data_IF_434580717201
#
_entry.id   IF_434580717201
#
_cell.length_a   1.000
_cell.length_b   1.000
_cell.length_c   1.000
_cell.angle_alpha   90.00
_cell.angle_beta   90.00
_cell.angle_gamma   90.00
#
_symmetry.space_group_name_H-M   'P 1'
#
loop_
_entity.id
_entity.type
_entity.pdbx_description
1 polymer ?
#
# COMPACT_ATOMS: atom_id res chain seq x y z
N UNK A 1 -16.15 7.39 23.10
CA UNK A 1 -15.74 6.78 22.04
C UNK A 1 -17.03 6.91 21.33
N UNK A 2 -16.39 7.88 19.94
CA UNK A 2 -17.73 7.83 18.68
C UNK A 2 -18.00 7.41 17.93
N UNK A 3 -19.29 6.95 17.28
CA UNK A 3 -19.33 6.10 16.29
C UNK A 3 -18.28 5.80 15.11
N UNK A 4 -17.92 6.99 14.75
CA UNK A 4 -16.55 6.65 13.80
C UNK A 4 -15.75 6.13 13.94
N UNK A 5 -15.27 6.13 15.50
CA UNK A 5 -14.01 5.91 15.98
C UNK A 5 -14.17 4.11 16.24
N UNK A 6 -15.38 3.81 16.77
CA UNK A 6 -15.97 2.56 16.79
C UNK A 6 -15.74 1.85 15.23
N UNK A 7 -16.40 2.79 14.26
CA UNK A 7 -16.46 1.78 12.61
C UNK A 7 -14.53 1.73 12.29
N UNK A 8 -13.77 2.73 12.48
CA UNK A 8 -12.87 2.64 11.65
C UNK A 8 -11.98 1.67 13.25
N UNK A 9 -12.01 1.14 13.69
CA UNK A 9 -11.24 0.10 14.72
C UNK A 9 -11.72 -0.95 13.99
N UNK A 10 -13.48 -0.89 13.80
CA UNK A 10 -14.16 -2.67 13.48
C UNK A 10 -13.63 -2.92 11.87
N UNK A 11 -13.42 -1.77 11.28
CA UNK A 11 -13.07 -1.93 9.72
C UNK A 11 -11.43 -2.59 9.71
N UNK A 12 -10.89 -2.09 10.51
CA UNK A 12 -9.55 -2.32 11.18
C UNK A 12 -8.82 -3.53 11.29
N UNK A 13 -9.87 -3.82 12.12
CA UNK A 13 -9.63 -5.30 12.63
C UNK A 13 -10.01 -6.09 11.58
N UNK A 14 -11.37 -5.58 11.14
CA UNK A 14 -11.23 -7.20 9.94
C UNK A 14 -10.51 -6.98 8.70
N UNK A 15 -9.99 -5.95 8.39
CA UNK A 15 -9.00 -6.23 7.31
C UNK A 15 -7.38 -6.68 7.84
N UNK A 16 -7.33 -6.24 9.13
CA UNK A 16 -6.30 -7.19 9.57
C UNK A 16 -6.19 -8.79 9.66
N UNK A 17 -7.52 -9.37 10.13
CA UNK A 17 -7.80 -10.53 10.61
C UNK A 17 -8.06 -11.32 8.75
N UNK A 18 -9.02 -10.38 7.12
CA UNK A 18 -8.85 -11.32 6.56
C UNK A 18 -7.69 -10.30 5.03
N UNK A 19 -6.18 -10.45 5.83
CA UNK A 19 -5.47 -9.93 4.97
C UNK A 19 -4.71 -10.96 3.92
N UNK A 20 -4.62 -10.76 2.48
CA UNK A 20 -3.84 -11.18 2.21
C UNK A 20 -2.67 -11.95 2.31
N UNK A 21 -2.76 -13.31 1.65
CA UNK A 21 -0.98 -13.92 2.43
C UNK A 21 -0.27 -13.05 1.78
N UNK A 22 0.82 -11.98 2.72
CA UNK A 22 2.36 -11.25 2.37
C UNK A 22 3.61 -12.93 2.07
N UNK A 23 3.79 -12.86 0.67
CA UNK A 23 4.85 -13.37 0.28
C UNK A 23 6.34 -12.92 0.93
N UNK A 24 7.40 -13.89 0.86
CA UNK A 24 8.65 -13.38 1.64
C UNK A 24 9.41 -12.57 -0.16
N UNK A 25 10.37 -12.19 0.07
CA UNK A 25 11.05 -11.51 -1.21
C UNK A 25 12.12 -12.32 -1.99
N UNK A 26 11.65 -12.34 -3.33
CA UNK A 26 12.84 -13.01 -3.55
C UNK A 26 13.55 -11.82 -4.59
N UNK A 27 15.25 -11.79 -3.70
CA UNK A 27 15.83 -10.42 -4.46
C UNK A 27 16.16 -10.94 -5.60
N UNK A 28 16.35 -11.95 -6.13
CA UNK A 28 16.98 -12.09 -7.79
C UNK A 28 15.77 -11.46 -8.51
N UNK A 29 14.42 -11.44 -8.84
CA UNK A 29 13.39 -11.29 -9.15
C UNK A 29 12.87 -9.97 -9.43
N UNK A 30 12.17 -9.63 -10.14
CA UNK A 30 12.09 -7.91 -10.48
C UNK A 30 10.70 -7.39 -9.55
N UNK A 31 10.29 -6.30 -8.87
CA UNK A 31 9.55 -5.91 -8.15
C UNK A 31 8.72 -5.34 -8.93
N UNK A 32 7.66 -4.95 -8.56
CA UNK A 32 6.81 -4.36 -9.06
C UNK A 32 6.03 -3.45 -8.37
N UNK A 33 5.30 -2.09 -8.10
CA UNK A 33 5.14 -1.28 -7.26
C UNK A 33 3.91 -0.32 -7.98
N UNK A 34 2.95 -0.45 -7.16
CA UNK A 34 1.86 0.39 -7.18
C UNK A 34 1.88 1.11 -6.08
N UNK A 35 1.49 2.86 -6.61
CA UNK A 35 1.52 3.39 -5.97
C UNK A 35 -0.10 3.97 -5.85
N UNK A 36 -0.60 4.88 -4.85
CA UNK A 36 -1.39 5.49 -5.22
C UNK A 36 -1.89 6.80 -3.70
N UNK A 37 -2.49 8.29 -4.29
CA UNK A 37 -1.83 9.26 -3.78
C UNK A 37 -3.47 9.70 -3.36
N UNK A 38 -3.98 10.64 -1.84
CA UNK A 38 -4.84 11.10 -2.51
C UNK A 38 -5.39 12.47 -1.35
N UNK A 39 -5.90 12.90 -1.13
CA UNK A 39 -5.61 14.36 -0.69
C UNK A 39 -5.47 13.89 1.41
N UNK A 40 -5.81 12.79 1.69
CA UNK A 40 -5.41 12.76 3.52
C UNK A 40 -4.43 11.85 3.10
N UNK A 41 -3.89 10.88 2.45
CA UNK A 41 -2.76 9.99 2.85
C UNK A 41 -2.10 9.38 1.04
N UNK A 42 -1.31 9.15 1.52
CA UNK A 42 -0.05 8.36 0.18
C UNK A 42 -0.10 6.64 0.73
N UNK A 43 -0.29 5.60 -0.41
CA UNK A 43 -0.08 4.48 -0.19
C UNK A 43 0.78 3.99 -1.41
N UNK A 44 1.59 2.43 -1.20
CA UNK A 44 2.11 1.52 -2.01
C UNK A 44 2.10 0.29 -1.58
N UNK A 45 1.46 -0.84 -2.80
CA UNK A 45 2.15 -1.95 -2.76
C UNK A 45 2.96 -2.56 -3.56
N UNK A 46 4.06 -3.42 -2.65
CA UNK A 46 4.88 -4.18 -3.45
C UNK A 46 4.35 -5.13 -3.76
N UNK A 47 4.72 -6.07 -4.63
CA UNK A 47 4.36 -6.75 -5.96
C UNK A 47 5.79 -7.45 -6.26
N UNK A 48 5.67 -8.84 -6.56
CA UNK A 48 6.49 -9.52 -7.29
C UNK A 48 6.12 -10.49 -8.07
N UNK A 49 6.81 -11.38 -9.20
CA UNK A 49 5.76 -11.86 -10.16
C UNK A 49 6.62 -13.53 -9.30
N UNK A 50 6.23 -14.47 -9.06
CA UNK A 50 7.10 -15.91 -8.36
C UNK A 50 6.27 -16.91 -8.96
N UNK A 51 6.65 -18.21 -8.92
CA UNK A 51 6.44 -19.38 -9.40
C UNK A 51 5.57 -19.97 -8.18
N UNK A 52 4.37 -20.14 -7.87
CA UNK A 52 3.36 -20.86 -7.45
C UNK A 52 3.02 -21.65 -8.12
N UNK A 53 3.01 -23.28 -7.41
CA UNK A 53 2.27 -24.62 -8.11
C UNK A 53 2.59 -24.47 -9.55
N UNK A 54 3.87 -24.24 -10.08
CA UNK A 54 4.40 -24.34 -11.73
C UNK A 54 3.92 -23.55 -12.15
N UNK A 55 3.18 -22.46 -12.01
CA UNK A 55 2.31 -21.10 -12.37
C UNK A 55 3.08 -19.65 -12.12
N UNK A 56 3.64 -18.88 -12.87
CA UNK A 56 3.97 -17.58 -12.68
C UNK A 56 2.49 -16.71 -11.85
N UNK A 57 2.96 -16.07 -10.72
CA UNK A 57 1.54 -15.86 -10.14
C UNK A 57 2.22 -14.50 -9.16
N UNK A 58 1.45 -13.18 -9.69
CA UNK A 58 1.83 -11.77 -9.09
C UNK A 58 1.01 -11.84 -7.62
N UNK A 59 2.49 -11.93 -6.57
CA UNK A 59 1.82 -12.29 -4.98
C UNK A 59 2.37 -10.61 -4.60
N UNK A 60 1.45 -10.55 -3.02
CA UNK A 60 1.83 -9.11 -2.75
C UNK A 60 2.86 -9.37 -1.69
N UNK A 61 3.42 -8.92 -1.71
CA UNK A 61 4.87 -8.73 -0.54
C UNK A 61 4.48 -7.96 0.81
N UNK A 62 4.48 -6.57 0.49
CA UNK A 62 4.29 -5.43 1.85
C UNK A 62 3.01 -4.56 1.25
N UNK A 63 2.46 -3.55 2.07
CA UNK A 63 2.14 -2.70 1.76
C UNK A 63 2.46 -1.75 2.88
N UNK A 64 2.92 -0.25 2.29
CA UNK A 64 3.36 0.96 2.92
C UNK A 64 2.14 2.34 2.52
N UNK A 65 1.99 3.01 3.96
CA UNK A 65 1.47 3.69 4.15
C UNK A 65 1.42 5.20 5.03
N UNK A 66 1.55 6.13 4.20
CA UNK A 66 1.32 7.16 4.98
C UNK A 66 -0.02 8.18 5.30
N UNK A 67 -0.16 9.56 6.63
CA UNK A 67 -0.43 10.49 6.35
C UNK A 67 0.86 11.65 5.27
N UNK A 68 -0.58 12.29 4.82
CA UNK A 68 0.01 13.40 4.23
C UNK A 68 0.36 14.70 5.11
N UNK A 69 1.82 15.11 5.20
CA UNK A 69 2.05 16.71 5.65
C UNK A 69 1.19 17.63 5.57
N UNK A 70 1.33 18.28 6.40
CA UNK A 70 0.66 19.89 6.23
C UNK A 70 1.14 20.83 5.20
N UNK A 71 2.09 20.57 4.61
CA UNK A 71 2.99 21.37 3.51
C UNK A 71 2.43 20.35 2.27
N UNK A 72 2.75 19.12 2.48
CA UNK A 72 1.76 18.04 1.18
C UNK A 72 0.72 18.75 0.50
N UNK A 73 -0.32 19.10 1.71
CA UNK A 73 -1.91 19.03 1.40
C UNK A 73 -2.22 19.59 0.39
N UNK A 74 -0.81 20.60 -0.38
CA UNK A 74 -1.51 21.99 -1.38
C UNK A 74 -0.85 21.29 -2.36
N UNK A 75 -0.33 19.92 -2.91
CA UNK A 75 0.06 19.87 -4.30
C UNK A 75 -0.93 18.94 -4.76
N UNK A 76 -0.75 19.41 -5.65
CA UNK A 76 -1.81 19.23 -6.95
C UNK A 76 -1.59 17.07 -7.12
N UNK A 77 -3.10 16.55 -7.64
CA UNK A 77 -2.84 15.11 -7.87
C UNK A 77 -1.43 14.68 -8.56
N UNK A 78 -1.57 15.40 -9.70
CA UNK A 78 0.21 14.80 -10.15
C UNK A 78 1.50 14.74 -9.20
N UNK A 79 1.49 16.06 -8.73
CA UNK A 79 2.71 15.82 -7.71
C UNK A 79 2.60 15.19 -6.35
N UNK A 80 1.15 14.47 -6.05
CA UNK A 80 0.62 13.73 -5.12
C UNK A 80 1.41 12.40 -5.50
N UNK A 81 0.92 11.91 -6.71
CA UNK A 81 1.19 10.68 -7.29
C UNK A 81 2.73 10.79 -7.11
N UNK A 82 3.78 11.64 -7.82
CA UNK A 82 5.26 11.60 -7.92
C UNK A 82 5.44 11.56 -6.30
N UNK A 83 4.96 12.32 -5.36
CA UNK A 83 5.42 12.38 -4.02
C UNK A 83 5.20 11.01 -3.54
N UNK A 84 4.25 10.40 -4.15
CA UNK A 84 3.97 8.75 -3.32
C UNK A 84 5.02 7.79 -3.77
N UNK A 85 5.26 7.83 -5.03
CA UNK A 85 6.18 7.14 -5.93
C UNK A 85 7.57 7.46 -5.31
N UNK A 86 8.38 8.58 -5.33
CA UNK A 86 9.65 8.75 -4.35
C UNK A 86 9.76 8.66 -3.07
N UNK A 87 8.73 8.53 -1.97
CA UNK A 87 8.55 8.31 -0.95
C UNK A 87 8.68 6.49 -1.14
N UNK A 88 7.80 5.98 -1.79
CA UNK A 88 7.67 4.14 -2.03
C UNK A 88 9.03 3.84 -2.47
N UNK A 89 9.67 4.38 -2.81
CA UNK A 89 11.04 4.11 -3.08
C UNK A 89 12.39 4.07 -1.86
#
# INVERSE_FOLDING_TARGET
MTVDRVKAFESLRHTLTTAPLLLMTDFKLPFKLYIDASGDGIGSALHQVQILNDKPVEVLICFISRKIKPNEDRYGASHMECLCLVWAL
#
